data_IF_167691774002
#
_entry.id   IF_167691774002
#
_cell.length_a   1.000
_cell.length_b   1.000
_cell.length_c   1.000
_cell.angle_alpha   90.00
_cell.angle_beta   90.00
_cell.angle_gamma   90.00
#
_symmetry.space_group_name_H-M   'P 1'
#
loop_
_entity.id
_entity.type
_entity.pdbx_description
1 polymer ?
#
# COMPACT_ATOMS: atom_id res chain seq x y z
N UNK A 1 -19.31 -43.37 -18.07
CA UNK A 1 -18.55 -42.78 -17.30
C UNK A 1 -18.25 -41.46 -18.26
N UNK A 2 -19.00 -40.50 -19.09
CA UNK A 2 -18.46 -39.31 -20.01
C UNK A 2 -17.29 -38.62 -19.75
N UNK A 3 -16.42 -38.42 -20.49
CA UNK A 3 -15.12 -37.53 -20.61
C UNK A 3 -15.15 -36.25 -20.97
N UNK A 4 -16.24 -35.91 -20.41
CA UNK A 4 -16.92 -33.90 -20.75
C UNK A 4 -15.50 -32.73 -19.63
N UNK A 5 -15.32 -33.28 -18.62
CA UNK A 5 -14.12 -32.59 -17.93
C UNK A 5 -12.67 -32.87 -18.87
N UNK A 6 -12.48 -31.92 -19.54
CA UNK A 6 -11.30 -31.97 -20.08
C UNK A 6 -9.93 -30.77 -19.48
N UNK A 7 -9.15 -30.97 -18.67
CA UNK A 7 -8.36 -29.96 -18.61
C UNK A 7 -7.65 -28.82 -19.75
N UNK A 8 -7.55 -27.51 -19.49
CA UNK A 8 -6.74 -26.44 -20.70
C UNK A 8 -5.99 -26.36 -20.36
N UNK A 9 -5.09 -26.64 -21.00
CA UNK A 9 -3.31 -26.69 -21.13
C UNK A 9 -2.84 -25.42 -21.99
N UNK A 10 -3.72 -25.08 -22.71
CA UNK A 10 -4.00 -23.14 -22.88
C UNK A 10 -4.62 -22.23 -22.70
N UNK A 11 -4.04 -20.76 -22.33
CA UNK A 11 -4.87 -19.95 -21.69
C UNK A 11 -5.74 -18.98 -22.93
N UNK A 12 -6.86 -18.95 -22.70
CA UNK A 12 -7.58 -17.78 -23.52
C UNK A 12 -6.95 -16.58 -23.62
N UNK A 13 -5.94 -16.20 -25.27
CA UNK A 13 -5.74 -15.51 -25.45
C UNK A 13 -6.35 -13.75 -25.77
N UNK A 14 -5.73 -12.43 -24.92
CA UNK A 14 -6.35 -11.85 -25.24
C UNK A 14 -6.45 -11.18 -26.71
N UNK A 15 -7.10 -9.89 -26.93
CA UNK A 15 -7.41 -9.31 -28.14
C UNK A 15 -8.71 -9.17 -28.75
N UNK A 16 -9.41 -10.00 -29.07
CA UNK A 16 -10.63 -10.68 -29.63
C UNK A 16 -11.91 -10.49 -29.06
N UNK A 17 -11.94 -9.81 -27.68
CA UNK A 17 -13.14 -9.33 -26.48
C UNK A 17 -13.54 -8.17 -26.68
N UNK A 18 -14.25 -7.87 -26.06
CA UNK A 18 -15.20 -6.02 -25.76
C UNK A 18 -14.10 -5.52 -25.08
N UNK A 19 -14.00 -4.06 -26.23
CA UNK A 19 -12.45 -3.39 -26.34
C UNK A 19 -10.87 -3.95 -26.14
N UNK A 20 -11.11 -4.31 -26.73
CA UNK A 20 -9.34 -4.98 -27.47
C UNK A 20 -9.15 -5.02 -28.55
N UNK A 21 -9.96 -4.71 -29.75
CA UNK A 21 -9.94 -4.28 -31.26
C UNK A 21 -10.38 -3.35 -31.27
N UNK A 22 -11.29 -3.34 -32.63
CA UNK A 22 -12.29 -2.05 -33.03
C UNK A 22 -13.10 -1.56 -32.02
N UNK A 23 -13.01 -1.44 -30.65
CA UNK A 23 -14.04 -1.14 -29.79
C UNK A 23 -15.33 -1.66 -29.70
N UNK A 24 -15.05 -3.02 -30.08
CA UNK A 24 -16.17 -3.96 -31.45
C UNK A 24 -17.54 -2.99 -31.57
N UNK A 25 -17.69 -2.30 -32.63
CA UNK A 25 -18.77 -1.63 -32.83
C UNK A 25 -20.13 -1.30 -32.01
N UNK A 26 -19.57 -0.21 -31.43
CA UNK A 26 -20.13 0.59 -30.52
C UNK A 26 -21.61 -0.04 -29.98
N UNK A 27 -20.91 -0.91 -28.88
CA UNK A 27 -22.27 -1.95 -28.33
C UNK A 27 -22.97 -0.49 -27.06
N UNK A 28 -24.23 -0.59 -27.11
CA UNK A 28 -24.56 0.42 -25.69
C UNK A 28 -24.85 -0.68 -24.50
N UNK A 29 -24.12 -1.51 -24.47
CA UNK A 29 -24.08 -2.53 -23.28
C UNK A 29 -23.59 -1.56 -22.14
N UNK A 30 -23.67 -1.21 -21.31
CA UNK A 30 -22.83 -0.83 -20.26
C UNK A 30 -22.90 -1.59 -18.92
N UNK A 31 -21.94 -1.73 -18.31
CA UNK A 31 -22.22 -2.31 -16.63
C UNK A 31 -22.67 -0.84 -15.77
N UNK A 32 -23.32 -0.86 -14.67
CA UNK A 32 -23.31 -0.48 -13.38
C UNK A 32 -21.55 0.11 -12.72
N UNK A 33 -20.95 -0.08 -12.96
CA UNK A 33 -19.34 -0.18 -12.74
C UNK A 33 -18.51 0.38 -13.94
N UNK A 34 -18.95 0.85 -15.12
CA UNK A 34 -18.52 1.27 -16.22
C UNK A 34 -18.83 2.96 -16.02
N UNK A 35 -19.94 3.31 -15.30
CA UNK A 35 -20.49 4.33 -15.08
C UNK A 35 -19.43 5.32 -14.30
N UNK A 36 -19.51 6.57 -14.50
CA UNK A 36 -18.22 7.88 -14.25
C UNK A 36 -18.24 7.84 -12.70
N UNK A 37 -17.36 7.00 -12.39
CA UNK A 37 -16.51 7.02 -10.82
C UNK A 37 -15.29 7.32 -10.68
N UNK A 38 -15.52 8.15 -10.26
CA UNK A 38 -13.70 8.80 -9.27
C UNK A 38 -13.39 9.68 -10.79
N UNK A 39 -13.78 11.00 -11.30
CA UNK A 39 -13.79 11.37 -12.49
C UNK A 39 -12.26 12.57 -12.08
N UNK A 40 -11.93 12.64 -11.00
CA UNK A 40 -10.93 13.53 -10.70
C UNK A 40 -9.95 12.58 -9.63
N UNK A 41 -8.74 12.71 -10.95
CA UNK A 41 -7.54 12.37 -10.07
C UNK A 41 -6.65 13.35 -9.21
N UNK A 42 -6.75 12.69 -8.03
CA UNK A 42 -5.48 13.29 -6.91
C UNK A 42 -4.35 13.32 -7.09
N UNK A 43 -3.34 14.58 -7.33
CA UNK A 43 -2.51 14.56 -7.40
C UNK A 43 -1.49 14.94 -5.93
N UNK A 44 -0.24 14.59 -5.46
CA UNK A 44 -0.17 14.48 -4.51
C UNK A 44 0.49 16.31 -4.02
N UNK A 45 0.21 16.90 -3.61
CA UNK A 45 0.06 17.91 -2.83
C UNK A 45 1.76 17.91 -2.14
N UNK A 46 1.73 19.67 -2.18
CA UNK A 46 3.41 19.60 -0.93
C UNK A 46 3.44 19.06 0.38
N UNK A 47 4.55 18.02 0.64
CA UNK A 47 4.42 17.69 1.81
C UNK A 47 3.92 16.80 1.87
N UNK A 48 3.62 15.89 0.74
CA UNK A 48 2.99 14.32 0.43
C UNK A 48 3.66 13.65 -0.11
N UNK A 49 5.02 14.04 -0.28
CA UNK A 49 6.05 13.26 -1.35
C UNK A 49 5.68 13.43 -2.45
N UNK A 50 5.99 15.19 -3.12
CA UNK A 50 5.84 15.27 -4.46
C UNK A 50 7.33 14.52 -4.78
N UNK A 51 7.68 14.36 -6.32
CA UNK A 51 8.61 13.52 -6.47
C UNK A 51 9.66 14.96 -6.40
N UNK A 52 9.07 16.16 -6.73
CA UNK A 52 10.41 17.13 -6.41
C UNK A 52 10.75 17.33 -5.35
N UNK A 53 10.02 17.02 -4.50
CA UNK A 53 10.56 17.08 -2.80
C UNK A 53 11.56 16.00 -2.66
N UNK A 54 11.19 14.53 -3.32
CA UNK A 54 12.12 13.55 -3.09
C UNK A 54 13.38 13.84 -3.83
N UNK A 55 13.72 14.29 -4.69
CA UNK A 55 15.00 14.36 -5.34
C UNK A 55 15.71 14.92 -5.17
N UNK A 56 15.41 16.03 -4.17
CA UNK A 56 16.08 17.00 -3.22
C UNK A 56 16.54 16.84 -1.98
N UNK A 57 16.24 15.60 -1.18
CA UNK A 57 16.19 14.92 0.05
C UNK A 57 17.14 13.54 0.32
N UNK A 58 18.34 13.92 1.40
CA UNK A 58 19.04 13.19 1.69
C UNK A 58 18.71 12.30 2.43
N UNK A 59 18.31 11.06 1.94
CA UNK A 59 17.56 10.02 2.58
C UNK A 59 18.23 9.37 3.76
N UNK A 60 19.36 9.06 3.53
CA UNK A 60 20.48 8.53 4.55
C UNK A 60 20.78 8.86 5.92
N UNK A 61 20.78 10.61 5.77
CA UNK A 61 20.88 11.35 7.10
C UNK A 61 19.15 11.14 7.65
N UNK A 62 18.61 11.30 7.03
CA UNK A 62 17.23 11.51 7.35
C UNK A 62 16.52 10.21 8.13
N UNK A 63 17.47 9.04 7.75
CA UNK A 63 16.65 7.67 8.40
C UNK A 63 17.87 7.43 9.93
N UNK A 64 18.88 8.16 9.80
CA UNK A 64 19.87 7.81 10.67
C UNK A 64 19.04 8.72 12.00
N UNK A 65 18.63 10.01 11.50
CA UNK A 65 18.20 10.76 12.31
C UNK A 65 17.21 10.60 13.18
N UNK A 66 16.46 9.22 12.35
CA UNK A 66 14.75 8.82 13.03
C UNK A 66 15.13 8.15 13.68
N UNK A 67 16.02 7.31 13.56
CA UNK A 67 16.38 6.06 14.04
C UNK A 67 17.07 6.26 15.36
N UNK A 68 18.21 7.29 15.89
CA UNK A 68 18.86 7.73 16.96
C UNK A 68 17.71 8.43 17.69
N UNK A 69 16.50 9.18 17.24
CA UNK A 69 15.12 9.43 18.00
C UNK A 69 14.68 8.33 18.76
N UNK A 70 14.56 7.29 17.81
CA UNK A 70 13.50 6.07 18.30
C UNK A 70 14.39 5.23 18.86
N UNK A 71 15.75 5.48 19.00
CA UNK A 71 16.78 4.42 20.11
C UNK A 71 16.35 4.89 21.03
N UNK A 72 16.62 6.64 21.42
CA UNK A 72 16.40 7.34 22.51
C UNK A 72 14.97 7.32 23.36
N UNK A 73 14.25 7.18 22.76
CA UNK A 73 12.24 7.00 22.61
C UNK A 73 12.33 5.87 23.24
N UNK A 74 12.65 4.66 22.92
CA UNK A 74 12.77 3.36 23.31
C UNK A 74 14.09 3.07 24.66
N UNK A 75 14.77 3.83 25.07
CA UNK A 75 16.02 3.65 25.89
C UNK A 75 14.82 4.48 27.22
N UNK A 76 14.43 5.77 27.19
CA UNK A 76 13.31 6.12 28.08
C UNK A 76 12.08 5.34 28.33
N UNK A 77 11.23 4.99 27.58
CA UNK A 77 10.49 3.80 27.69
C UNK A 77 10.81 2.49 28.67
N UNK A 78 12.02 2.04 28.45
CA UNK A 78 12.76 1.13 28.90
C UNK A 78 13.14 1.32 30.43
N UNK A 79 13.93 2.69 30.52
CA UNK A 79 13.86 2.92 31.56
C UNK A 79 12.56 3.27 32.14
N UNK A 80 11.50 3.42 31.89
CA UNK A 80 10.10 3.85 32.96
C UNK A 80 9.47 2.47 33.23
N UNK A 81 9.54 1.61 32.11
CA UNK A 81 8.88 0.66 32.32
C UNK A 81 9.90 -0.32 33.25
N UNK A 82 10.93 -0.21 33.42
CA UNK A 82 11.84 -0.69 34.56
C UNK A 82 11.64 -0.14 35.72
N UNK A 83 11.66 1.08 35.86
CA UNK A 83 11.50 2.17 36.78
C UNK A 83 10.01 1.68 37.44
N UNK A 84 8.86 1.35 36.46
CA UNK A 84 7.38 0.65 37.31
C UNK A 84 7.73 -0.84 37.48
N UNK A 85 8.38 -1.45 36.88
CA UNK A 85 8.56 -2.74 37.47
C UNK A 85 9.46 -2.41 39.04
N UNK A 86 10.35 -1.83 39.38
CA UNK A 86 11.29 -1.93 40.66
C UNK A 86 10.40 -1.18 41.76
N UNK A 87 9.12 -0.19 41.26
CA UNK A 87 8.81 0.77 42.57
C UNK A 87 7.34 -0.51 42.80
N UNK A 88 7.28 -1.80 42.20
CA UNK A 88 6.11 -2.60 41.93
C UNK A 88 6.88 -3.56 43.20
N UNK A 89 8.10 -3.94 43.14
CA UNK A 89 8.43 -5.15 43.97
C UNK A 89 9.11 -4.81 44.97
N UNK A 90 9.38 -2.93 45.05
CA UNK A 90 9.06 -2.63 46.80
C UNK A 90 7.96 -2.40 47.56
N UNK A 91 6.96 -2.72 46.89
CA UNK A 91 6.05 -2.89 47.56
C UNK A 91 5.34 -4.11 48.14
N UNK A 92 6.28 -4.89 48.11
CA UNK A 92 5.84 -6.54 48.58
C UNK A 92 6.45 -7.17 49.33
N UNK A 93 7.38 -5.92 50.43
CA UNK A 93 7.43 -6.75 51.82
C UNK A 93 6.82 -5.95 52.71
#
# INVERSE_FOLDING_TARGET
MTTAGRPTWDSAKGGRGKWEGDLSAMSKQYSVRDLPAHTKLKVRQEGQGRPEELQGKDFKRSLEEKEKRLALEKAGKCEFYVKKLCVNDMNFC
#
